data_IF_348694444732
#
_entry.id   IF_348694444732
#
_cell.length_a   1.000
_cell.length_b   1.000
_cell.length_c   1.000
_cell.angle_alpha   90.00
_cell.angle_beta   90.00
_cell.angle_gamma   90.00
#
_symmetry.space_group_name_H-M   'P 1'
#
loop_
_entity.id
_entity.type
_entity.pdbx_description
1 polymer ?
#
# COMPACT_ATOMS: atom_id res chain seq x y z
N UNK A 1 -8.69 -1.89 13.28
CA UNK A 1 -9.57 -3.41 14.08
C UNK A 1 -9.64 -3.77 15.28
N UNK A 2 -10.53 -4.32 15.96
CA UNK A 2 -11.18 -4.29 17.21
C UNK A 2 -10.28 -5.20 18.43
N UNK A 3 -8.96 -5.32 17.67
CA UNK A 3 -7.71 -5.88 18.89
C UNK A 3 -6.59 -4.89 19.19
N UNK A 4 -5.79 -5.00 20.37
CA UNK A 4 -4.89 -4.66 20.38
C UNK A 4 -3.74 -5.35 20.28
N UNK A 5 -2.82 -5.01 19.31
CA UNK A 5 -1.72 -5.79 18.11
C UNK A 5 -0.45 -5.51 19.17
N UNK A 6 -0.05 -3.81 19.69
CA UNK A 6 1.17 -3.81 19.53
C UNK A 6 2.27 -4.14 20.39
N UNK A 7 2.10 -5.25 20.92
CA UNK A 7 2.84 -5.79 21.58
C UNK A 7 3.59 -7.07 21.13
N UNK A 8 3.02 -7.60 19.97
CA UNK A 8 2.73 -8.42 19.11
C UNK A 8 3.90 -8.05 17.53
N UNK A 9 3.64 -6.92 17.38
CA UNK A 9 4.11 -6.08 16.27
C UNK A 9 5.09 -4.77 16.19
N UNK A 10 6.19 -4.40 15.54
CA UNK A 10 6.72 -3.31 15.66
C UNK A 10 5.94 -2.12 14.78
N UNK A 11 6.60 -1.00 15.31
CA UNK A 11 5.55 0.28 14.46
C UNK A 11 5.81 0.74 13.01
N UNK A 12 6.80 -0.26 12.71
CA UNK A 12 7.12 -0.54 10.86
C UNK A 12 7.76 -1.84 10.82
N UNK A 13 6.67 -2.35 9.60
CA UNK A 13 6.79 -3.72 9.08
C UNK A 13 6.62 -4.05 7.55
N UNK A 14 7.63 -4.68 7.44
CA UNK A 14 7.57 -5.09 5.62
C UNK A 14 7.61 -6.41 5.82
N UNK A 15 6.58 -7.14 4.89
CA UNK A 15 6.43 -8.84 4.03
C UNK A 15 6.91 -8.67 3.00
N UNK A 16 7.80 -9.19 2.79
CA UNK A 16 8.17 -9.46 1.24
C UNK A 16 7.36 -10.91 0.61
N UNK A 17 7.40 -10.16 -1.14
CA UNK A 17 6.58 -11.45 -1.23
C UNK A 17 7.93 -12.51 -1.63
N UNK A 18 7.37 -13.43 -2.22
CA UNK A 18 8.54 -14.96 -1.95
C UNK A 18 9.04 -15.27 -3.57
N UNK A 19 9.03 -14.64 -4.64
CA UNK A 19 9.77 -13.90 -5.67
C UNK A 19 9.58 -12.31 -5.22
N UNK A 20 10.04 -11.88 -4.74
CA UNK A 20 10.56 -10.10 -4.53
C UNK A 20 11.24 -9.86 -6.11
N UNK A 21 11.91 -10.27 -6.72
CA UNK A 21 12.09 -9.82 -7.86
C UNK A 21 10.61 -9.86 -9.04
N UNK A 22 10.44 -10.73 -8.98
CA UNK A 22 8.79 -11.22 -9.89
C UNK A 22 8.44 -9.95 -9.40
N UNK A 23 7.78 -9.73 -8.15
CA UNK A 23 7.24 -9.19 -7.55
C UNK A 23 7.46 -7.30 -8.10
N UNK A 24 8.37 -6.91 -8.20
CA UNK A 24 8.85 -5.50 -8.55
C UNK A 24 9.01 -5.63 -10.28
N UNK A 25 8.80 -6.80 -10.98
CA UNK A 25 9.14 -6.92 -12.86
C UNK A 25 7.91 -6.48 -12.98
N UNK A 26 6.67 -6.97 -12.51
CA UNK A 26 5.07 -7.14 -12.46
C UNK A 26 4.73 -5.54 -12.37
N UNK A 27 4.89 -5.16 -11.21
CA UNK A 27 4.35 -3.73 -11.37
C UNK A 27 4.87 -3.01 -12.74
N UNK A 28 6.20 -2.66 -12.61
CA UNK A 28 6.95 -2.23 -14.07
C UNK A 28 6.22 -2.49 -15.47
N UNK A 29 5.72 -3.67 -15.64
CA UNK A 29 4.93 -4.35 -16.46
C UNK A 29 3.50 -3.87 -16.50
N UNK A 30 2.99 -3.30 -15.44
CA UNK A 30 1.73 -2.61 -15.66
C UNK A 30 0.27 -3.52 -14.82
N UNK A 31 1.27 -5.12 -14.41
CA UNK A 31 0.46 -6.13 -13.80
C UNK A 31 0.22 -6.21 -11.95
N UNK A 32 -0.71 -6.26 -11.25
CA UNK A 32 -0.94 -6.45 -9.95
C UNK A 32 -0.48 -7.82 -9.70
N UNK A 33 0.61 -8.11 -8.50
CA UNK A 33 0.94 -8.64 -7.92
C UNK A 33 0.21 -9.98 -7.61
N UNK A 34 0.48 -11.13 -7.50
CA UNK A 34 -0.52 -12.28 -6.85
C UNK A 34 0.09 -12.39 -5.52
N UNK A 35 1.01 -12.15 -5.50
CA UNK A 35 1.92 -12.14 -4.30
C UNK A 35 2.80 -10.91 -3.73
N UNK A 36 2.17 -9.85 -3.10
CA UNK A 36 2.85 -8.26 -3.13
C UNK A 36 3.59 -8.48 -1.86
N UNK A 37 4.95 -7.67 -1.98
CA UNK A 37 5.47 -6.97 -1.02
C UNK A 37 4.56 -5.96 -0.44
N UNK A 38 4.25 -6.01 0.75
CA UNK A 38 3.51 -4.99 1.37
C UNK A 38 4.47 -4.41 2.51
N UNK A 39 4.34 -2.75 3.12
CA UNK A 39 4.61 -2.39 4.20
C UNK A 39 3.49 -2.09 5.13
N UNK A 40 3.30 -2.42 6.25
CA UNK A 40 3.00 -2.20 7.60
C UNK A 40 3.19 -1.11 8.49
N UNK A 41 2.34 -0.25 8.71
CA UNK A 41 2.50 1.16 9.53
C UNK A 41 1.60 0.50 10.88
N UNK A 42 2.11 0.80 12.25
CA UNK A 42 0.87 0.51 13.27
C UNK A 42 1.64 1.55 14.29
N UNK A 43 0.43 2.80 14.37
CA UNK A 43 1.40 4.08 15.00
C UNK A 43 1.02 3.76 15.98
N UNK A 44 0.44 2.78 17.03
CA UNK A 44 -0.55 2.74 18.06
C UNK A 44 1.08 2.03 18.74
N UNK A 45 1.58 1.71 18.17
CA UNK A 45 3.10 0.83 19.16
C UNK A 45 4.00 2.20 19.65
N UNK A 46 4.07 3.02 19.12
CA UNK A 46 4.06 4.88 19.56
C UNK A 46 3.25 5.35 20.09
N UNK A 47 2.28 5.66 20.18
CA UNK A 47 1.57 6.18 20.54
C UNK A 47 -0.05 5.50 20.78
N UNK A 48 -0.17 5.26 21.99
CA UNK A 48 -1.57 4.18 22.32
C UNK A 48 -2.97 5.10 21.93
N UNK A 49 -2.98 6.80 22.20
CA UNK A 49 -3.92 7.69 21.84
C UNK A 49 -4.20 7.47 20.29
N UNK A 50 -3.30 7.03 19.57
CA UNK A 50 -3.90 6.87 18.28
C UNK A 50 -4.98 5.27 17.65
N UNK A 51 -5.29 5.25 18.49
CA UNK A 51 -6.36 3.93 18.45
C UNK A 51 -7.55 4.09 19.80
N UNK A 52 -8.55 4.13 19.71
CA UNK A 52 -9.37 3.70 21.00
C UNK A 52 -8.60 2.39 21.65
N UNK A 53 -9.26 2.29 22.86
CA UNK A 53 -8.80 1.68 24.11
C UNK A 53 -9.33 0.34 23.51
N UNK A 54 -8.27 -0.90 23.53
CA UNK A 54 -8.53 -2.28 23.09
C UNK A 54 -8.23 -2.26 21.82
N UNK A 55 -7.89 -1.65 20.42
CA UNK A 55 -8.18 -1.58 19.30
C UNK A 55 -6.65 -0.72 18.72
N UNK A 56 -6.64 -1.65 17.33
CA UNK A 56 -5.39 -0.94 16.94
C UNK A 56 -6.02 -0.57 15.10
N UNK A 57 -5.36 1.11 15.13
CA UNK A 57 -5.03 1.51 13.89
C UNK A 57 -3.99 0.83 13.21
N UNK A 58 -3.91 0.41 11.59
CA UNK A 58 -3.07 -0.16 10.95
C UNK A 58 -2.81 0.84 9.90
N UNK A 59 -2.14 0.99 8.96
CA UNK A 59 -2.16 1.31 7.89
C UNK A 59 -1.32 0.94 6.52
N UNK A 60 -1.59 -0.38 5.58
CA UNK A 60 -1.08 -0.93 4.36
C UNK A 60 -0.65 0.01 3.07
N UNK A 61 0.70 -0.60 2.83
CA UNK A 61 0.82 0.00 2.08
C UNK A 61 1.04 -1.10 0.71
N UNK A 62 0.50 -1.23 -0.40
CA UNK A 62 0.87 -2.21 -1.54
C UNK A 62 1.29 -1.64 -2.99
N UNK A 63 2.73 -1.54 -3.28
CA UNK A 63 3.21 -1.40 -4.47
C UNK A 63 2.38 -1.85 -5.83
N UNK A 64 2.12 -0.41 -6.20
CA UNK A 64 0.78 -1.01 -7.69
C UNK A 64 1.59 -0.16 -8.88
N UNK A 65 1.16 -0.46 -10.02
CA UNK A 65 1.75 0.73 -11.59
C UNK A 65 1.10 1.93 -11.04
N UNK A 66 1.26 2.55 -11.41
CA UNK A 66 0.91 4.17 -12.29
C UNK A 66 -0.24 4.11 -12.96
N UNK A 67 -0.80 5.20 -13.17
CA UNK A 67 -2.30 4.57 -14.22
C UNK A 67 -2.03 4.66 -15.45
N UNK A 68 -1.01 5.05 -15.86
CA UNK A 68 -0.60 5.02 -17.41
C UNK A 68 0.32 3.93 -17.62
N UNK A 69 0.81 3.30 -16.72
CA UNK A 69 1.35 1.92 -17.31
C UNK A 69 0.14 1.30 -17.05
N UNK A 70 -0.20 0.80 -15.39
CA UNK A 70 -1.52 0.03 -15.54
C UNK A 70 -2.48 0.51 -16.12
N UNK A 71 -2.61 1.17 -17.30
CA UNK A 71 -4.30 1.24 -18.09
C UNK A 71 -4.79 0.15 -18.05
N UNK A 72 -4.93 -0.67 -18.00
CA UNK A 72 -5.98 -1.93 -18.33
C UNK A 72 -6.57 -2.09 -16.92
N UNK A 73 -5.95 -1.63 -15.60
CA UNK A 73 -6.28 -1.83 -14.69
C UNK A 73 -7.68 -0.83 -14.13
N UNK A 74 -8.76 -1.23 -13.90
CA UNK A 74 -9.60 -0.40 -13.49
C UNK A 74 -9.57 -0.29 -11.86
N UNK A 75 -9.39 0.69 -11.40
CA UNK A 75 -9.47 1.02 -10.16
C UNK A 75 -11.11 1.29 -9.70
N UNK A 76 -12.02 1.98 -10.76
CA UNK A 76 -12.94 2.01 -9.92
C UNK A 76 -13.94 0.93 -10.19
N UNK A 77 -13.47 -0.63 -9.96
CA UNK A 77 -14.51 -1.73 -10.53
C UNK A 77 -13.94 -2.57 -8.65
N UNK A 78 -15.31 -2.04 -8.26
CA UNK A 78 -15.37 -3.16 -7.01
C UNK A 78 -15.31 -4.20 -6.67
N UNK A 79 -15.32 -5.40 -7.63
CA UNK A 79 -14.56 -6.87 -7.70
C UNK A 79 -12.88 -6.83 -7.67
N UNK A 80 -12.57 -5.92 -8.43
CA UNK A 80 -10.85 -5.67 -8.45
C UNK A 80 -10.52 -5.15 -7.34
N UNK A 81 -11.34 -4.13 -6.48
CA UNK A 81 -10.65 -3.83 -5.41
C UNK A 81 -10.83 -4.95 -4.17
N UNK A 82 -11.94 -5.79 -3.97
CA UNK A 82 -12.14 -6.96 -3.08
C UNK A 82 -11.28 -7.68 -3.51
N UNK A 83 -10.68 -8.02 -4.59
CA UNK A 83 -9.49 -9.11 -4.77
C UNK A 83 -8.34 -8.30 -4.39
N UNK A 84 -7.76 -7.70 -4.51
CA UNK A 84 -6.77 -7.23 -3.94
C UNK A 84 -6.57 -6.75 -2.32
N UNK A 85 -7.65 -6.68 -1.69
CA UNK A 85 -7.73 -6.84 -0.12
C UNK A 85 -7.56 -8.11 -0.03
N UNK A 86 -8.27 -9.16 -0.56
CA UNK A 86 -8.40 -10.59 -0.19
C UNK A 86 -6.63 -10.93 -0.35
N UNK A 87 -6.21 -10.54 -1.39
CA UNK A 87 -4.69 -10.63 -1.27
C UNK A 87 -3.98 -9.91 -0.15
N UNK A 88 -4.30 -8.66 0.06
CA UNK A 88 -3.73 -7.85 1.22
C UNK A 88 -3.88 -8.84 2.80
N UNK A 89 -4.81 -9.31 3.28
CA UNK A 89 -5.45 -9.95 4.25
C UNK A 89 -4.31 -11.30 4.08
N UNK A 90 -4.53 -12.14 2.89
CA UNK A 90 -3.46 -13.35 3.24
C UNK A 90 -2.34 -12.65 3.31
N UNK A 91 -1.65 -11.91 2.97
CA UNK A 91 -0.51 -11.33 3.25
C UNK A 91 -0.03 -10.81 4.43
N UNK A 92 -1.33 -10.14 5.37
CA UNK A 92 -1.27 -9.76 6.78
C UNK A 92 -1.38 -11.01 7.80
N UNK A 93 -1.74 -12.33 7.32
CA UNK A 93 -2.32 -13.23 8.36
C UNK A 93 -1.00 -14.14 8.35
N UNK A 94 -0.56 -13.88 7.23
CA UNK A 94 1.40 -14.79 7.69
C UNK A 94 1.81 -14.13 8.54
N UNK A 95 1.66 -13.18 9.68
CA UNK A 95 1.76 -12.41 10.93
C UNK A 95 0.89 -12.92 11.65
N UNK A 96 1.21 -13.68 12.78
CA UNK A 96 0.46 -14.67 14.11
C UNK A 96 -0.81 -13.72 14.07
N UNK A 97 -0.47 -12.90 14.81
CA UNK A 97 -1.78 -11.50 15.17
C UNK A 97 -2.63 -11.12 14.29
N UNK A 98 -2.82 -11.46 13.21
CA UNK A 98 -3.41 -10.65 12.02
C UNK A 98 -4.29 -12.00 11.77
N UNK A 99 -3.63 -13.48 11.94
CA UNK A 99 -4.50 -14.41 10.97
C UNK A 99 -6.18 -14.11 10.85
N UNK A 100 -6.30 -13.73 11.86
CA UNK A 100 -7.84 -13.52 11.51
C UNK A 100 -8.22 -12.05 11.40
N UNK A 101 -7.39 -11.32 10.89
CA UNK A 101 -7.81 -10.06 10.66
C UNK A 101 -9.08 -9.42 9.75
N UNK A 102 -9.67 -10.27 9.41
CA UNK A 102 -10.97 -10.27 8.64
C UNK A 102 -11.88 -9.89 9.80
N UNK A 103 -12.00 -10.60 10.32
CA UNK A 103 -12.95 -11.31 11.58
C UNK A 103 -13.26 -9.44 12.64
N UNK A 104 -12.03 -8.88 12.63
CA UNK A 104 -11.40 -7.89 13.19
C UNK A 104 -11.67 -6.23 12.38
N UNK A 105 -12.53 -6.41 11.57
CA UNK A 105 -12.09 -5.31 10.92
C UNK A 105 -13.38 -4.17 11.66
N UNK A 106 -13.32 -3.05 11.86
CA UNK A 106 -14.34 -2.27 12.15
C UNK A 106 -14.95 -1.05 11.39
N UNK A 107 -13.66 -0.51 10.51
CA UNK A 107 -13.33 0.25 10.02
C UNK A 107 -12.36 0.09 8.67
N UNK A 108 -12.47 0.68 7.29
CA UNK A 108 -11.91 0.59 6.38
C UNK A 108 -12.11 1.27 5.52
N UNK A 109 -10.57 2.22 5.11
CA UNK A 109 -10.42 3.27 4.29
C UNK A 109 -9.80 2.71 2.50
N UNK A 110 -9.48 2.56 1.76
CA UNK A 110 -9.10 2.53 0.60
C UNK A 110 -8.53 3.57 -0.08
N UNK A 111 -7.41 3.87 -0.78
CA UNK A 111 -6.78 4.78 -1.41
C UNK A 111 -5.96 4.55 -2.66
N UNK A 112 -6.15 4.60 -3.60
CA UNK A 112 -5.92 3.82 -5.16
C UNK A 112 -5.29 4.91 -5.85
N UNK A 113 -4.31 4.95 -6.67
CA UNK A 113 -3.99 6.15 -7.92
C UNK A 113 -5.03 6.40 -8.34
N UNK A 114 -6.33 6.52 -8.72
CA UNK A 114 -7.22 7.04 -8.72
C UNK A 114 -7.64 8.13 -7.71
N UNK A 115 -7.36 8.15 -6.66
CA UNK A 115 -7.67 8.98 -5.42
C UNK A 115 -6.25 9.57 -5.50
N UNK A 116 -5.22 9.10 -5.59
CA UNK A 116 -3.52 10.02 -5.65
C UNK A 116 -3.81 11.55 -6.73
N UNK A 117 -4.45 10.30 -7.93
CA UNK A 117 -4.59 11.35 -9.21
C UNK A 117 -5.82 12.72 -9.15
N UNK A 118 -6.54 11.95 -8.31
CA UNK A 118 -8.07 13.80 -7.48
C UNK A 118 -8.02 13.67 -6.66
N UNK A 119 -7.42 13.38 -5.94
CA UNK A 119 -6.95 14.51 -4.37
C UNK A 119 -5.77 14.73 -4.26
N UNK A 120 -5.01 14.84 -5.12
CA UNK A 120 -3.49 15.38 -4.98
C UNK A 120 -3.13 16.20 -6.33
N UNK A 121 -3.58 15.91 -6.93
CA UNK A 121 -3.12 16.15 -8.93
C UNK A 121 -1.70 14.99 -9.09
N UNK A 122 -1.53 14.37 -8.48
CA UNK A 122 -0.45 13.68 -8.63
C UNK A 122 -0.67 12.76 -10.04
N UNK A 123 0.45 13.13 -10.89
CA UNK A 123 0.29 13.04 -12.26
C UNK A 123 0.23 11.40 -12.48
N UNK A 124 -0.82 10.60 -12.63
CA UNK A 124 -0.78 9.52 -13.24
C UNK A 124 -1.27 8.96 -12.04
N UNK A 125 -1.57 9.26 -10.66
CA UNK A 125 -1.67 8.56 -9.52
C UNK A 125 -0.35 7.85 -8.81
N UNK A 126 0.76 8.55 -9.40
CA UNK A 126 2.03 8.05 -8.48
C UNK A 126 2.30 9.12 -7.17
N UNK A 127 2.28 8.31 -6.67
CA UNK A 127 2.38 8.38 -5.22
C UNK A 127 4.21 9.12 -4.68
N UNK A 128 5.38 8.99 -5.64
CA UNK A 128 6.33 9.04 -5.73
C UNK A 128 7.07 9.91 -7.07
N UNK A 129 6.34 10.52 -7.25
CA UNK A 129 6.64 11.23 -8.80
C UNK A 129 7.25 10.35 -9.67
N UNK A 130 8.63 11.16 -10.58
CA UNK A 130 8.91 10.73 -11.16
C UNK A 130 9.83 9.80 -11.19
N UNK A 131 10.03 8.33 -11.60
CA UNK A 131 10.76 7.21 -11.09
C UNK A 131 12.37 7.56 -10.94
N UNK A 132 13.12 7.09 -9.94
CA UNK A 132 14.34 7.27 -9.43
C UNK A 132 15.44 6.41 -10.77
N UNK A 133 15.80 6.73 -12.07
CA UNK A 133 16.97 6.49 -12.17
C UNK A 133 17.76 7.42 -12.26
N UNK A 134 19.27 7.11 -13.05
CA UNK A 134 20.45 8.00 -12.72
C UNK A 134 20.55 9.27 -13.70
N UNK A 135 19.40 8.86 -14.65
CA UNK A 135 18.82 10.03 -15.75
C UNK A 135 18.01 11.18 -15.23
N UNK A 136 17.42 10.63 -14.15
CA UNK A 136 16.24 11.39 -13.78
C UNK A 136 16.39 11.54 -12.04
N UNK A 137 18.03 11.81 -11.81
CA UNK A 137 18.44 12.07 -10.51
C UNK A 137 19.47 13.40 -10.76
N UNK A 138 19.27 14.21 -9.63
CA UNK A 138 20.04 15.47 -9.15
C UNK A 138 19.93 16.17 -10.24
N UNK A 139 21.28 17.23 -10.71
CA UNK A 139 21.56 17.89 -12.12
C UNK A 139 20.39 17.41 -13.43
N UNK A 140 19.88 16.06 -13.46
CA UNK A 140 19.03 15.62 -14.58
C UNK A 140 17.72 15.64 -14.08
N UNK A 141 17.44 15.73 -13.22
CA UNK A 141 16.17 15.76 -12.40
C UNK A 141 14.90 16.83 -13.45
N UNK A 142 13.58 17.05 -13.93
CA UNK A 142 13.12 18.07 -13.72
C UNK A 142 12.92 19.20 -13.03
N UNK A 143 13.48 20.67 -13.36
CA UNK A 143 13.13 21.65 -12.58
C UNK A 143 11.26 21.84 -12.20
N UNK A 144 10.90 21.98 -10.60
CA UNK A 144 10.02 22.16 -10.40
C UNK A 144 9.20 23.71 -11.31
N UNK A 145 8.43 23.51 -12.00
CA UNK A 145 8.23 24.44 -12.73
C UNK A 145 6.29 25.08 -12.03
N UNK A 146 6.03 26.03 -11.31
CA UNK A 146 4.97 26.76 -11.18
C UNK A 146 4.25 26.88 -12.22
N UNK A 147 3.30 26.36 -12.78
CA UNK A 147 2.24 26.91 -13.90
C UNK A 147 1.25 27.39 -13.16
#
# INVERSE_FOLDING_TARGET
IDIDVTDQVRLHNVIFADDFRGNIEEIFEGRLSHDPSIYVYVPAVADKSLAPQGQTGIYVLMPTPELKTGSGIDWSDEALTDQIKDVIYRKLATIEVFEDIKSHIVSETIFTPNDFEQTYHAKFGSAFGLMQTLAQSNYYRPQNVSR
#
